data_IF_242358991918
#
_entry.id   IF_242358991918
#
_cell.length_a   1.000
_cell.length_b   1.000
_cell.length_c   1.000
_cell.angle_alpha   90.00
_cell.angle_beta   90.00
_cell.angle_gamma   90.00
#
_symmetry.space_group_name_H-M   'P 1'
#
loop_
_entity.id
_entity.type
_entity.pdbx_description
1 polymer ?
#
# COMPACT_ATOMS: atom_id res chain seq x y z
N UNK A 1 -27.02 -0.32 3.58
CA UNK A 1 -25.54 -0.98 2.62
C UNK A 1 -24.09 -0.65 3.33
N UNK A 2 -23.56 -1.90 3.04
CA UNK A 2 -22.44 -1.88 3.41
C UNK A 2 -21.06 -1.32 2.64
N UNK A 3 -20.29 -0.21 2.18
CA UNK A 3 -19.90 0.64 1.44
C UNK A 3 -18.83 -0.59 0.64
N UNK A 4 -18.20 -1.44 1.66
CA UNK A 4 -17.53 -2.45 0.38
C UNK A 4 -17.81 -3.58 -0.40
N UNK A 5 -19.32 -3.66 -0.38
CA UNK A 5 -19.88 -4.35 -1.13
C UNK A 5 -20.79 -3.88 -2.71
N UNK A 6 -20.23 -2.60 -2.32
CA UNK A 6 -20.71 -2.04 -3.97
C UNK A 6 -19.62 -1.43 -5.04
N UNK A 7 -17.92 -2.34 -4.39
CA UNK A 7 -17.55 -2.00 -5.60
C UNK A 7 -17.06 -3.15 -6.39
N UNK A 8 -17.22 -3.38 -7.16
CA UNK A 8 -16.56 -4.44 -8.24
C UNK A 8 -15.96 -5.67 -8.12
N UNK A 9 -16.16 -7.33 -8.01
CA UNK A 9 -14.64 -7.58 -7.52
C UNK A 9 -13.86 -7.39 -7.53
N UNK A 10 -12.98 -7.30 -8.70
CA UNK A 10 -11.93 -6.76 -9.32
C UNK A 10 -11.09 -5.58 -8.02
N UNK A 11 -11.52 -4.76 -7.57
CA UNK A 11 -11.71 -3.80 -6.85
C UNK A 11 -11.60 -4.54 -5.15
N UNK A 12 -12.69 -4.92 -4.84
CA UNK A 12 -12.69 -5.63 -3.37
C UNK A 12 -11.33 -6.72 -3.35
N UNK A 13 -11.00 -7.65 -4.12
CA UNK A 13 -9.75 -8.26 -4.41
C UNK A 13 -8.62 -7.47 -4.20
N UNK A 14 -8.42 -6.22 -4.16
CA UNK A 14 -7.25 -5.26 -4.09
C UNK A 14 -7.41 -5.13 -2.79
N UNK A 15 -8.77 -4.35 -2.97
CA UNK A 15 -8.94 -3.83 -1.02
C UNK A 15 -8.65 -5.23 -0.11
N UNK A 16 -8.90 -6.30 -0.43
CA UNK A 16 -8.96 -7.37 0.93
C UNK A 16 -7.24 -7.98 0.49
N UNK A 17 -6.56 -6.82 -0.25
CA UNK A 17 -5.41 -8.07 -0.68
C UNK A 17 -4.56 -7.68 0.61
N UNK A 18 -4.46 -8.74 1.65
CA UNK A 18 -4.16 -8.69 2.82
C UNK A 18 -1.99 -8.44 2.37
N UNK A 19 -1.79 -9.04 1.19
CA UNK A 19 -0.66 -8.87 0.65
C UNK A 19 0.15 -8.01 0.88
N UNK A 20 -0.29 -6.78 0.37
CA UNK A 20 0.18 -5.15 0.73
C UNK A 20 0.85 -4.53 1.86
N UNK A 21 -0.39 -4.80 2.81
CA UNK A 21 -0.08 -4.31 3.90
C UNK A 21 1.32 -4.89 5.11
N UNK A 22 1.16 -6.53 4.42
CA UNK A 22 1.61 -7.67 5.15
C UNK A 22 3.30 -6.94 4.51
N UNK A 23 3.34 -7.08 3.03
CA UNK A 23 4.99 -6.64 2.74
C UNK A 23 5.27 -5.52 3.18
N UNK A 24 4.46 -4.94 2.94
CA UNK A 24 5.35 -3.23 3.56
C UNK A 24 5.63 -3.24 5.14
N UNK A 25 4.54 -3.99 5.64
CA UNK A 25 5.13 -4.39 7.51
C UNK A 25 6.45 -4.87 7.38
N UNK A 26 6.25 -6.59 7.07
CA UNK A 26 7.86 -6.56 6.43
C UNK A 26 8.96 -6.70 6.51
N UNK A 27 8.68 -5.67 5.66
CA UNK A 27 10.00 -4.65 5.03
C UNK A 27 10.54 -3.62 6.42
N UNK A 28 9.47 -2.67 6.64
CA UNK A 28 9.56 -2.03 7.72
C UNK A 28 10.11 -2.72 9.02
N UNK A 29 9.74 -3.87 9.62
CA UNK A 29 10.32 -4.68 10.81
C UNK A 29 11.66 -5.36 10.10
N UNK A 30 11.83 -5.52 8.90
CA UNK A 30 13.71 -6.21 8.74
C UNK A 30 14.10 -4.76 9.37
N UNK A 31 14.08 -3.61 8.55
CA UNK A 31 14.73 -2.46 8.57
C UNK A 31 15.05 -2.22 10.03
N UNK A 32 13.94 -2.63 11.25
CA UNK A 32 14.26 -1.96 12.52
C UNK A 32 14.73 -3.26 13.30
N UNK A 33 14.78 -4.66 13.01
CA UNK A 33 15.21 -5.53 13.30
C UNK A 33 16.66 -5.73 13.25
N UNK A 34 17.75 -5.16 12.55
CA UNK A 34 18.90 -4.72 12.67
C UNK A 34 19.48 -4.08 13.79
N UNK A 35 18.35 -3.15 14.24
CA UNK A 35 19.22 -1.61 15.31
C UNK A 35 18.44 -2.43 16.62
N UNK A 36 19.17 -1.77 17.53
CA UNK A 36 19.10 -1.94 18.56
C UNK A 36 18.47 -0.71 19.44
N UNK A 37 18.50 0.15 20.21
CA UNK A 37 17.74 1.40 20.84
C UNK A 37 17.73 2.64 20.38
N UNK A 38 16.67 2.93 19.89
CA UNK A 38 17.04 4.77 19.08
C UNK A 38 17.41 5.71 19.70
N UNK A 39 18.34 6.74 19.75
CA UNK A 39 18.54 7.55 20.55
C UNK A 39 17.24 8.64 21.14
N UNK A 40 16.42 8.83 19.98
CA UNK A 40 15.66 9.72 19.66
C UNK A 40 14.23 8.94 19.21
N UNK A 41 13.01 9.71 19.09
CA UNK A 41 11.59 9.72 18.25
C UNK A 41 11.88 10.01 16.89
N UNK A 42 12.26 10.94 16.96
CA UNK A 42 13.32 11.78 15.08
C UNK A 42 13.66 10.33 14.48
N UNK A 43 14.62 9.70 15.38
CA UNK A 43 15.50 8.91 14.68
C UNK A 43 14.77 7.65 13.95
N UNK A 44 13.77 7.29 14.88
CA UNK A 44 12.86 6.36 14.47
C UNK A 44 11.76 6.53 13.34
N UNK A 45 11.31 7.70 13.21
CA UNK A 45 10.45 8.40 12.08
C UNK A 45 11.19 8.44 11.18
N UNK A 46 12.04 8.80 11.25
CA UNK A 46 13.44 8.98 9.83
C UNK A 46 13.50 7.55 9.07
N UNK A 47 13.75 6.93 10.04
CA UNK A 47 14.13 5.36 9.77
C UNK A 47 12.84 4.99 8.81
N UNK A 48 11.57 4.67 9.57
CA UNK A 48 10.49 4.13 9.16
C UNK A 48 10.46 4.97 7.40
N UNK A 49 10.52 5.96 7.76
CA UNK A 49 10.31 7.24 6.27
C UNK A 49 11.45 5.99 5.06
N UNK A 50 12.61 6.17 5.54
CA UNK A 50 13.70 5.56 4.53
C UNK A 50 13.00 4.23 4.68
N UNK A 51 12.75 3.72 5.34
CA UNK A 51 12.11 2.12 4.61
C UNK A 51 11.07 2.24 3.57
N UNK A 52 10.16 2.94 4.28
CA UNK A 52 8.59 3.12 3.12
C UNK A 52 9.60 3.44 1.89
N UNK A 53 10.64 4.57 2.09
CA UNK A 53 10.85 4.99 0.78
C UNK A 53 11.76 4.28 -0.38
N UNK A 54 12.51 3.37 0.27
CA UNK A 54 13.35 1.79 -0.37
C UNK A 54 12.30 0.81 -0.86
N UNK A 55 11.11 0.63 -0.29
CA UNK A 55 9.85 -0.13 -0.06
C UNK A 55 9.31 0.56 -1.72
N UNK A 56 8.97 1.63 -1.91
CA UNK A 56 8.59 2.31 -3.13
C UNK A 56 9.37 2.07 -4.08
N UNK A 57 10.91 2.57 -4.05
CA UNK A 57 11.92 2.19 -5.24
C UNK A 57 12.14 0.78 -5.64
N UNK A 58 11.86 -0.20 -5.08
CA UNK A 58 11.76 -1.60 -5.10
C UNK A 58 10.81 -1.96 -6.64
N UNK A 59 9.53 -1.23 -6.26
CA UNK A 59 8.51 -1.21 -7.01
C UNK A 59 7.83 -2.65 -7.00
N UNK A 60 6.35 -2.46 -6.78
CA UNK A 60 5.46 -3.43 -6.80
C UNK A 60 4.21 -3.21 -8.00
N UNK A 61 4.67 -4.79 -8.43
CA UNK A 61 3.41 -4.82 -9.58
C UNK A 61 2.64 -5.67 -9.32
N UNK A 62 1.54 -4.75 -8.85
CA UNK A 62 0.16 -5.90 -8.62
C UNK A 62 -0.65 -5.90 -9.78
N UNK A 63 -0.31 -7.36 -10.27
CA UNK A 63 -0.78 -7.57 -11.81
C UNK A 63 -2.93 -6.78 -11.78
N UNK A 64 -2.91 -7.29 -10.69
CA UNK A 64 -4.89 -7.14 -10.49
C UNK A 64 -4.99 -5.73 -10.64
N UNK A 65 -3.87 -5.09 -10.16
CA UNK A 65 -4.09 -3.75 -9.89
C UNK A 65 -4.55 -2.98 -11.49
N UNK A 66 -4.43 -3.36 -12.52
CA UNK A 66 -4.59 -2.96 -14.14
C UNK A 66 -6.75 -2.94 -14.22
N UNK A 67 -6.56 -4.41 -13.92
CA UNK A 67 -8.42 -4.86 -13.80
C UNK A 67 -9.06 -3.51 -12.80
N UNK A 68 -8.41 -3.46 -11.57
CA UNK A 68 -9.28 -2.72 -10.78
C UNK A 68 -9.35 -1.28 -10.89
N UNK A 69 -8.29 -0.60 -11.85
CA UNK A 69 -8.30 0.73 -12.17
C UNK A 69 -9.08 1.04 -13.40
N UNK A 70 -9.66 -0.10 -13.75
CA UNK A 70 -10.21 0.30 -15.30
C UNK A 70 -11.37 0.12 -14.90
N UNK A 71 -12.12 -1.06 -13.68
CA UNK A 71 -13.14 -0.33 -12.95
C UNK A 71 -13.08 1.03 -12.15
N UNK A 72 -12.10 1.50 -11.64
CA UNK A 72 -12.17 2.85 -11.03
C UNK A 72 -12.53 3.90 -12.08
N UNK A 73 -11.87 3.52 -12.74
CA UNK A 73 -12.15 4.99 -13.96
C UNK A 73 -13.54 4.55 -14.61
N UNK A 74 -14.01 3.64 -14.24
CA UNK A 74 -15.86 3.59 -15.12
C UNK A 74 -16.69 3.98 -14.02
N UNK A 75 -16.27 3.76 -12.83
CA UNK A 75 -17.16 3.63 -11.71
C UNK A 75 -17.32 5.33 -11.26
N UNK A 76 -15.88 5.99 -11.41
CA UNK A 76 -15.70 7.41 -11.11
C UNK A 76 -14.95 8.35 -12.05
N UNK A 77 -15.75 8.27 -13.48
CA UNK A 77 -14.98 8.61 -14.44
C UNK A 77 -15.27 10.37 -14.19
N UNK A 78 -15.79 11.22 -13.88
CA UNK A 78 -15.49 12.39 -13.27
C UNK A 78 -14.50 12.97 -12.71
N UNK A 79 -13.84 11.83 -11.57
CA UNK A 79 -12.67 11.87 -11.21
C UNK A 79 -11.29 11.63 -11.89
N UNK A 80 -11.65 11.22 -12.23
CA UNK A 80 -10.80 10.55 -13.68
C UNK A 80 -9.91 11.31 -14.41
N UNK A 81 -11.40 12.37 -15.47
CA UNK A 81 -11.29 12.92 -15.92
C UNK A 81 -11.09 14.44 -15.77
N UNK A 82 -11.05 14.42 -14.49
CA UNK A 82 -10.52 16.11 -14.01
C UNK A 82 -9.48 16.60 -13.90
#
# INVERSE_FOLDING_TARGET
MIPFCAFDPAIREIIYMKNAIECLNRGVRKSIKTRGSFPTEEAVTRLIYLAIRNFEKEGWNVQEWFVARNQFAIMFDERFNS
#
